data_IF_289945205080
#
_entry.id   IF_289945205080
#
_cell.length_a   1.000
_cell.length_b   1.000
_cell.length_c   1.000
_cell.angle_alpha   90.00
_cell.angle_beta   90.00
_cell.angle_gamma   90.00
#
_symmetry.space_group_name_H-M   'P 1'
#
loop_
_entity.id
_entity.type
_entity.pdbx_description
1 polymer ?
#
# COMPACT_ATOMS: atom_id res chain seq x y z
N UNK A 1 1.38 8.38 -20.79
CA UNK A 1 0.06 9.54 -20.31
C UNK A 1 0.76 10.39 -19.59
N UNK A 2 0.17 11.43 -19.24
CA UNK A 2 0.56 12.76 -18.57
C UNK A 2 -0.26 12.70 -17.03
N UNK A 3 -0.91 12.05 -16.48
CA UNK A 3 -1.83 12.07 -15.41
C UNK A 3 -0.64 10.81 -14.22
N UNK A 4 -0.50 11.30 -13.43
CA UNK A 4 -0.02 10.41 -12.48
C UNK A 4 -0.43 10.44 -10.75
N UNK A 5 -0.28 9.03 -10.09
CA UNK A 5 -1.59 8.59 -9.02
C UNK A 5 -0.50 7.89 -8.42
N UNK A 6 -0.51 7.94 -6.77
CA UNK A 6 0.19 7.34 -6.08
C UNK A 6 -1.25 6.80 -5.30
N UNK A 7 -0.97 5.71 -5.12
CA UNK A 7 -1.47 4.47 -3.84
C UNK A 7 -0.69 4.92 -2.42
N UNK A 8 -1.45 5.38 -1.46
CA UNK A 8 -0.85 5.40 -0.06
C UNK A 8 -1.15 4.52 0.78
N UNK A 9 -1.20 3.15 1.23
CA UNK A 9 -1.65 2.63 2.04
C UNK A 9 -1.07 2.21 3.00
N UNK A 10 -1.39 3.03 4.57
CA UNK A 10 -1.35 3.10 5.91
C UNK A 10 -2.10 1.81 6.19
N UNK A 11 -1.53 0.94 6.37
CA UNK A 11 -2.56 -0.53 6.95
C UNK A 11 -2.55 -0.02 9.04
N UNK A 12 -3.65 -0.59 9.06
CA UNK A 12 -4.38 -0.68 10.69
C UNK A 12 -4.56 0.52 10.93
N UNK A 13 -4.74 1.78 10.65
CA UNK A 13 -4.79 2.99 11.12
C UNK A 13 -6.19 3.03 11.41
N UNK A 14 -6.72 3.38 13.15
CA UNK A 14 -8.36 3.43 12.91
C UNK A 14 -7.87 5.37 12.51
N UNK A 15 -9.50 5.48 11.96
CA UNK A 15 -9.80 6.55 11.75
C UNK A 15 -9.85 7.73 12.20
N UNK A 16 -10.29 7.54 13.95
CA UNK A 16 -9.96 8.16 14.92
C UNK A 16 -8.44 9.17 15.33
N UNK A 17 -7.79 8.21 15.09
CA UNK A 17 -6.29 8.24 15.73
C UNK A 17 -5.32 9.14 14.32
N UNK A 18 -6.24 8.58 12.80
CA UNK A 18 -5.56 9.34 11.41
C UNK A 18 -5.94 11.29 12.01
N UNK A 19 -7.41 11.56 12.51
CA UNK A 19 -7.81 12.89 12.47
C UNK A 19 -6.87 13.60 13.24
N UNK A 20 -6.54 12.47 14.47
CA UNK A 20 -6.20 13.07 16.04
C UNK A 20 -4.81 13.30 15.88
N UNK A 21 -4.07 12.93 15.45
CA UNK A 21 -2.27 12.21 15.36
C UNK A 21 -1.42 12.48 14.29
N UNK A 22 -2.21 12.54 12.91
CA UNK A 22 -1.66 12.90 11.83
C UNK A 22 -1.73 14.25 11.31
N UNK A 23 -1.28 15.18 12.03
CA UNK A 23 -0.41 16.51 12.24
C UNK A 23 -0.50 17.21 11.07
N UNK A 24 0.90 16.55 10.10
CA UNK A 24 0.96 17.28 8.94
C UNK A 24 -0.07 17.21 7.45
N UNK A 25 -0.66 15.72 7.77
CA UNK A 25 -1.37 15.74 6.72
C UNK A 25 -3.20 16.81 7.19
N UNK A 26 -3.35 16.33 8.35
CA UNK A 26 -4.48 17.60 8.67
C UNK A 26 -4.37 19.04 8.29
N UNK A 27 -2.73 19.42 8.51
CA UNK A 27 -2.99 21.04 8.19
C UNK A 27 -3.11 20.82 6.27
N UNK A 28 -2.89 20.04 5.56
CA UNK A 28 -3.12 20.00 4.65
C UNK A 28 -4.65 19.98 4.34
N UNK A 29 -5.61 19.12 5.29
CA UNK A 29 -6.59 19.29 4.76
C UNK A 29 -7.57 20.53 5.25
N UNK A 30 -6.68 21.73 6.09
CA UNK A 30 -7.08 22.44 6.89
C UNK A 30 -6.71 23.73 5.60
N UNK A 31 -5.40 23.67 4.87
CA UNK A 31 -4.91 24.44 3.67
C UNK A 31 -6.17 24.12 2.81
N UNK A 32 -6.70 23.79 2.63
CA UNK A 32 -7.32 22.94 1.06
C UNK A 32 -6.82 22.10 0.40
N UNK A 33 -5.74 21.79 0.60
CA UNK A 33 -4.81 21.18 -0.52
C UNK A 33 -5.02 19.78 -0.15
N UNK A 34 -6.07 19.10 0.51
CA UNK A 34 -6.34 17.80 1.04
C UNK A 34 -7.63 17.60 1.32
N UNK A 35 -8.39 15.96 1.00
CA UNK A 35 -9.53 16.30 1.58
C UNK A 35 -9.31 14.74 2.26
N UNK A 36 -10.49 14.80 3.22
CA UNK A 36 -11.23 13.44 3.91
C UNK A 36 -12.51 12.49 3.62
N UNK A 37 -12.26 11.67 3.31
CA UNK A 37 -13.44 11.03 3.58
C UNK A 37 -13.38 9.72 4.31
N UNK A 38 -14.73 9.54 4.98
CA UNK A 38 -14.86 7.47 5.58
C UNK A 38 -15.30 6.90 4.21
N UNK A 39 -14.94 5.60 4.52
CA UNK A 39 -15.01 4.65 3.62
C UNK A 39 -15.29 3.71 5.16
N UNK A 40 -16.54 2.31 4.53
CA UNK A 40 -16.30 1.11 4.50
C UNK A 40 -15.35 0.14 3.82
N UNK A 41 -14.81 -0.49 4.44
CA UNK A 41 -14.39 -1.94 3.63
C UNK A 41 -15.08 -2.57 3.01
N UNK A 42 -14.44 -3.49 2.79
CA UNK A 42 -15.76 -5.35 2.34
C UNK A 42 -15.82 -6.49 3.04
N UNK A 43 -16.35 -6.93 2.54
CA UNK A 43 -16.28 -8.08 4.09
C UNK A 43 -15.76 -9.16 3.20
N UNK A 44 -15.47 -9.79 3.68
CA UNK A 44 -14.65 -9.88 5.15
C UNK A 44 -13.36 -9.07 5.02
N UNK A 45 -13.16 -8.20 6.07
CA UNK A 45 -12.16 -7.00 6.06
C UNK A 45 -10.97 -7.46 6.44
N UNK A 46 -10.44 -8.53 6.20
CA UNK A 46 -9.18 -8.49 5.77
C UNK A 46 -8.16 -7.72 4.83
N UNK A 47 -7.23 -7.94 5.08
CA UNK A 47 -6.27 -7.24 4.43
C UNK A 47 -5.75 -7.84 3.13
N UNK A 48 -5.58 -8.73 2.62
CA UNK A 48 -5.82 -8.94 0.99
C UNK A 48 -6.99 -8.99 0.44
N UNK A 49 -7.99 -9.65 0.90
CA UNK A 49 -9.15 -8.90 0.72
C UNK A 49 -9.43 -7.56 0.13
N UNK A 50 -9.56 -7.03 1.36
CA UNK A 50 -9.64 -5.37 1.08
C UNK A 50 -8.47 -4.64 -0.26
N UNK A 51 -7.36 -5.26 -0.04
CA UNK A 51 -6.49 -4.84 -1.49
C UNK A 51 -7.18 -5.39 -2.72
N UNK A 52 -7.35 -6.68 -2.85
CA UNK A 52 -7.99 -7.00 -4.16
C UNK A 52 -9.13 -5.93 -4.22
N UNK A 53 -10.47 -5.64 -3.75
CA UNK A 53 -10.93 -5.13 -3.51
C UNK A 53 -10.78 -3.71 -4.40
N UNK A 54 -10.16 -3.12 -3.47
CA UNK A 54 -9.44 -1.78 -3.67
C UNK A 54 -8.90 -1.95 -5.11
N UNK A 55 -8.15 -2.69 -5.77
CA UNK A 55 -7.36 -2.53 -7.20
C UNK A 55 -8.22 -3.27 -8.36
N UNK A 56 -9.33 -4.18 -7.87
CA UNK A 56 -10.17 -4.70 -8.89
C UNK A 56 -11.74 -4.16 -9.35
N UNK A 57 -12.31 -2.84 -8.35
CA UNK A 57 -13.65 -2.32 -7.97
C UNK A 57 -14.63 -3.31 -7.19
N UNK A 58 -14.24 -4.52 -7.29
CA UNK A 58 -15.40 -5.60 -7.16
C UNK A 58 -15.34 -6.12 -5.78
N UNK A 59 -16.13 -6.75 -5.28
CA UNK A 59 -16.62 -7.23 -3.68
C UNK A 59 -15.42 -8.52 -3.82
N UNK A 60 -15.18 -8.91 -2.46
CA UNK A 60 -14.78 -10.68 -2.07
C UNK A 60 -15.27 -11.67 -3.24
N UNK A 61 -16.69 -11.55 -2.99
CA UNK A 61 -17.92 -12.49 -3.45
C UNK A 61 -17.25 -12.73 -4.99
N UNK A 62 -17.09 -12.04 -5.66
CA UNK A 62 -16.67 -11.69 -7.09
C UNK A 62 -15.10 -11.90 -7.13
N UNK A 63 -14.09 -11.31 -6.92
CA UNK A 63 -12.83 -11.68 -7.15
C UNK A 63 -12.20 -13.01 -6.14
N UNK A 64 -13.10 -13.44 -5.72
CA UNK A 64 -12.62 -14.81 -4.94
C UNK A 64 -11.85 -15.00 -3.42
N UNK A 65 -10.78 -13.22 -3.67
CA UNK A 65 -9.68 -13.58 -2.28
C UNK A 65 -10.66 -13.39 -1.12
N UNK A 66 -10.83 -14.10 -0.05
CA UNK A 66 -11.56 -14.15 0.74
C UNK A 66 -10.77 -13.99 2.65
N UNK A 67 -9.46 -13.86 2.12
CA UNK A 67 -8.84 -13.96 3.50
C UNK A 67 -7.32 -14.08 3.01
N UNK A 68 -6.19 -13.94 3.93
CA UNK A 68 -4.93 -13.61 3.84
C UNK A 68 -4.50 -14.90 3.80
N UNK A 69 -4.54 -15.83 4.12
CA UNK A 69 -4.56 -17.44 3.24
C UNK A 69 -5.17 -17.69 2.23
N UNK A 70 -5.83 -16.76 1.42
CA UNK A 70 -6.21 -17.10 -0.03
C UNK A 70 -5.59 -15.97 -1.09
N UNK A 71 -4.18 -16.17 -1.25
CA UNK A 71 -3.38 -15.36 -2.34
C UNK A 71 -3.55 -15.57 -3.69
N UNK A 72 -3.71 -15.46 -4.80
CA UNK A 72 -3.48 -15.72 -6.03
C UNK A 72 -3.56 -14.72 -7.18
N UNK A 73 -3.44 -15.38 -7.93
CA UNK A 73 -3.60 -14.74 -9.23
C UNK A 73 -5.23 -13.97 -10.02
N UNK A 74 -5.37 -12.84 -9.65
CA UNK A 74 -6.59 -12.36 -9.72
C UNK A 74 -7.03 -12.44 -11.46
N UNK A 75 -8.03 -12.23 -11.68
CA UNK A 75 -8.37 -12.82 -13.03
C UNK A 75 -9.16 -11.05 -13.76
N UNK A 76 -9.86 -10.77 -12.75
CA UNK A 76 -10.47 -9.47 -12.96
C UNK A 76 -9.86 -8.25 -13.63
N UNK A 77 -10.16 -7.30 -14.20
CA UNK A 77 -9.49 -5.69 -14.91
C UNK A 77 -8.94 -5.03 -13.69
N UNK A 78 -8.19 -4.53 -13.16
CA UNK A 78 -7.42 -3.75 -12.37
C UNK A 78 -6.53 -2.61 -12.47
N UNK A 79 -6.38 -1.83 -11.59
CA UNK A 79 -5.68 -0.25 -12.03
C UNK A 79 -4.39 -0.34 -12.52
N UNK A 80 -3.83 -1.33 -12.34
CA UNK A 80 -2.00 -1.56 -13.19
C UNK A 80 -2.61 -1.68 -14.51
N UNK A 81 -3.01 -2.76 -14.84
CA UNK A 81 -3.93 -3.28 -15.92
C UNK A 81 -4.43 -2.37 -16.78
N UNK A 82 -5.24 -1.51 -16.05
CA UNK A 82 -5.69 -0.32 -17.35
C UNK A 82 -4.89 0.72 -17.64
N UNK A 83 -3.79 1.22 -16.35
CA UNK A 83 -2.84 2.20 -16.78
C UNK A 83 -1.75 1.39 -17.68
N UNK A 84 -1.46 0.59 -17.76
CA UNK A 84 -0.76 -0.20 -19.09
C UNK A 84 -1.44 -0.22 -19.95
N UNK A 85 -2.60 -0.29 -20.09
CA UNK A 85 -3.14 -0.18 -22.01
C UNK A 85 -2.98 1.06 -22.41
N UNK A 86 -3.26 2.03 -21.28
CA UNK A 86 -3.25 3.55 -21.57
C UNK A 86 -1.85 3.59 -22.09
N UNK A 87 -0.75 3.06 -22.20
CA UNK A 87 0.82 3.44 -22.12
C UNK A 87 1.11 3.93 -20.97
N UNK A 88 0.78 3.84 -19.57
CA UNK A 88 1.30 4.26 -18.58
C UNK A 88 2.38 3.70 -18.39
N UNK A 89 3.44 3.94 -16.86
CA UNK A 89 4.51 3.20 -16.48
C UNK A 89 3.48 2.79 -14.89
N UNK A 90 3.79 1.59 -14.10
CA UNK A 90 3.16 0.97 -13.22
C UNK A 90 4.36 0.79 -12.17
N UNK A 91 4.06 0.65 -10.74
CA UNK A 91 5.16 0.52 -9.88
C UNK A 91 4.62 0.18 -8.52
N UNK A 92 4.80 -1.23 -7.54
CA UNK A 92 4.56 -1.36 -6.52
C UNK A 92 5.85 -1.20 -5.64
N UNK A 93 5.89 -0.84 -3.93
CA UNK A 93 6.75 -0.66 -2.82
C UNK A 93 5.51 -1.36 -1.94
N UNK A 94 5.61 -2.68 -1.78
CA UNK A 94 4.46 -3.23 -1.16
C UNK A 94 4.26 -4.79 -0.19
N UNK A 95 3.80 -5.41 0.37
CA UNK A 95 3.94 -6.69 0.88
C UNK A 95 3.64 -7.71 -0.36
N UNK A 96 4.33 -9.22 -0.46
CA UNK A 96 3.72 -9.83 -1.63
C UNK A 96 2.66 -10.23 -2.12
N UNK A 97 1.81 -10.22 -1.61
CA UNK A 97 0.37 -10.21 -1.93
C UNK A 97 -0.12 -9.13 -3.27
N UNK A 98 0.76 -8.18 -3.50
CA UNK A 98 1.01 -7.50 -4.41
C UNK A 98 1.22 -8.16 -5.82
N UNK A 99 2.48 -8.68 -5.56
CA UNK A 99 3.29 -9.86 -6.52
C UNK A 99 2.30 -10.92 -6.87
N UNK A 100 1.53 -11.36 -5.84
CA UNK A 100 0.91 -12.43 -5.83
C UNK A 100 -0.84 -12.02 -6.88
N UNK A 101 -1.37 -11.46 -6.41
CA UNK A 101 -2.49 -10.70 -7.20
C UNK A 101 -2.34 -10.02 -8.78
N UNK A 102 -1.10 -9.32 -8.87
CA UNK A 102 -1.31 -8.83 -10.42
C UNK A 102 0.23 -9.39 -10.87
N UNK A 103 1.30 -10.07 -10.31
CA UNK A 103 2.12 -10.26 -10.82
C UNK A 103 2.13 -11.88 -11.04
N UNK A 104 2.47 -12.83 -10.29
CA UNK A 104 2.80 -14.38 -10.07
C UNK A 104 2.55 -14.42 -8.99
N UNK A 105 1.78 -15.76 -8.55
CA UNK A 105 1.39 -16.58 -7.61
C UNK A 105 1.46 -18.22 -7.94
N UNK A 106 2.48 -18.74 -6.76
CA UNK A 106 2.68 -18.08 -5.37
C UNK A 106 4.29 -17.18 -5.46
N UNK A 107 4.19 -16.11 -3.92
CA UNK A 107 5.67 -15.55 -4.60
C UNK A 107 6.49 -16.31 -4.30
N UNK A 108 7.68 -15.96 -4.76
CA UNK A 108 8.78 -16.32 -4.72
C UNK A 108 9.84 -15.39 -4.14
N UNK A 109 10.37 -15.85 -3.21
CA UNK A 109 11.24 -14.34 -2.51
C UNK A 109 12.42 -14.27 -3.51
N UNK A 110 12.95 -15.39 -4.02
CA UNK A 110 14.37 -15.18 -4.77
C UNK A 110 14.15 -14.79 -6.12
N UNK A 111 12.77 -14.61 -6.62
CA UNK A 111 12.48 -14.65 -8.28
C UNK A 111 11.64 -12.76 -7.99
N UNK A 112 11.13 -12.65 -6.97
CA UNK A 112 9.92 -11.68 -7.06
C UNK A 112 10.51 -10.67 -6.09
N UNK A 113 11.18 -10.55 -5.15
CA UNK A 113 11.26 -9.91 -4.39
C UNK A 113 11.69 -8.09 -4.49
N UNK A 114 12.50 -8.31 -6.28
CA UNK A 114 12.93 -7.18 -6.91
C UNK A 114 12.13 -7.57 -8.20
N UNK A 115 11.26 -6.31 -8.81
CA UNK A 115 10.16 -6.87 -10.20
C UNK A 115 10.57 -6.01 -11.00
N UNK A 116 11.44 -5.88 -12.11
CA UNK A 116 11.65 -4.89 -13.15
C UNK A 116 11.35 -5.38 -14.46
N UNK A 117 10.14 -5.61 -15.49
CA UNK A 117 9.48 -6.21 -16.07
C UNK A 117 9.01 -4.75 -16.85
N UNK A 118 9.33 -4.42 -18.08
CA UNK A 118 9.02 -3.09 -18.49
C UNK A 118 7.62 -3.40 -19.27
N UNK A 119 7.92 -4.48 -20.01
CA UNK A 119 6.45 -5.01 -21.05
C UNK A 119 5.52 -5.93 -19.94
N UNK A 120 5.66 -6.31 -18.80
CA UNK A 120 4.37 -6.52 -18.27
C UNK A 120 3.18 -6.01 -18.22
N UNK A 121 2.15 -6.28 -17.96
CA UNK A 121 1.10 -5.96 -18.88
C UNK A 121 0.20 -5.44 -17.27
N UNK A 122 0.69 -5.01 -16.06
CA UNK A 122 0.36 -5.08 -15.09
C UNK A 122 1.70 -4.37 -14.34
N UNK A 123 1.83 -5.02 -12.98
CA UNK A 123 3.05 -4.13 -12.69
C UNK A 123 4.54 -4.00 -13.48
N UNK A 124 4.83 -3.00 -13.97
CA UNK A 124 6.46 -2.89 -14.05
C UNK A 124 7.47 -2.81 -13.40
N UNK A 125 7.12 -2.47 -12.24
CA UNK A 125 8.23 -2.07 -11.45
C UNK A 125 8.16 -2.57 -10.07
N UNK A 126 8.22 -3.61 -9.58
CA UNK A 126 7.86 -4.06 -7.94
C UNK A 126 9.31 -3.83 -7.10
N UNK A 127 9.06 -3.94 -5.71
CA UNK A 127 9.97 -4.37 -4.93
C UNK A 127 9.04 -4.60 -3.48
N UNK A 128 8.94 -5.93 -3.22
CA UNK A 128 7.82 -6.92 -2.70
C UNK A 128 8.66 -7.08 -0.97
N UNK A 129 7.49 -7.12 -0.27
CA UNK A 129 8.68 -7.69 1.42
C UNK A 129 7.25 -8.72 1.46
N UNK A 130 7.63 -9.44 2.72
CA UNK A 130 6.99 -9.73 3.71
C UNK A 130 7.11 -9.46 4.86
N UNK A 131 6.24 -10.24 5.89
CA UNK A 131 6.22 -9.68 7.02
C UNK A 131 7.09 -11.55 7.81
N UNK A 132 7.74 -11.05 8.74
CA UNK A 132 8.14 -11.70 9.65
C UNK A 132 7.78 -12.06 11.49
N UNK A 133 8.19 -13.12 11.83
CA UNK A 133 7.46 -12.80 13.33
C UNK A 133 6.69 -14.60 13.63
N UNK A 134 6.21 -14.23 15.06
CA UNK A 134 5.74 -15.59 15.51
C UNK A 134 3.92 -15.59 16.11
N UNK A 135 3.27 -15.35 14.73
CA UNK A 135 2.00 -15.17 15.21
C UNK A 135 1.16 -13.61 14.76
N UNK A 136 0.38 -12.69 15.46
CA UNK A 136 -0.10 -11.51 14.69
C UNK A 136 0.34 -10.37 16.31
N UNK A 137 1.05 -10.91 17.34
CA UNK A 137 1.57 -10.29 18.40
C UNK A 137 3.06 -9.98 18.30
N UNK A 138 3.47 -10.38 17.41
CA UNK A 138 5.23 -10.36 17.12
C UNK A 138 5.41 -10.54 15.60
N UNK A 139 4.42 -9.46 14.86
CA UNK A 139 5.08 -9.18 13.51
C UNK A 139 6.29 -8.48 13.34
N UNK A 140 6.86 -8.47 12.21
CA UNK A 140 8.41 -7.82 12.09
C UNK A 140 8.00 -7.43 10.68
N UNK A 141 7.99 -5.94 10.62
CA UNK A 141 7.69 -5.00 9.61
C UNK A 141 8.88 -4.74 8.83
N UNK A 142 9.06 -4.76 7.40
CA UNK A 142 10.19 -3.97 6.93
C UNK A 142 10.21 -2.28 7.27
N UNK A 143 11.11 -1.56 7.48
CA UNK A 143 11.16 0.13 7.94
C UNK A 143 10.43 0.51 7.00
N UNK A 144 9.54 1.78 7.55
CA UNK A 144 9.08 2.00 6.58
C UNK A 144 9.74 3.55 5.81
N UNK A 145 10.79 3.93 6.51
CA UNK A 145 11.50 5.03 5.96
C UNK A 145 12.32 4.48 4.69
N UNK A 146 12.66 2.98 4.24
CA UNK A 146 13.21 2.00 3.30
C UNK A 146 11.99 2.15 2.55
N UNK A 147 11.20 1.86 3.03
CA UNK A 147 9.47 1.85 1.55
C UNK A 147 9.58 2.86 0.95
N UNK A 148 9.50 4.33 1.91
CA UNK A 148 9.31 5.82 1.59
C UNK A 148 10.45 5.80 0.54
N UNK A 149 11.43 5.56 0.86
CA UNK A 149 13.21 6.15 -0.21
C UNK A 149 12.67 5.10 -1.52
N UNK A 150 12.25 3.92 -1.09
CA UNK A 150 12.41 2.84 -2.27
C UNK A 150 11.31 3.50 -3.63
N UNK A 151 10.30 4.08 -2.80
CA UNK A 151 9.23 4.16 -3.49
C UNK A 151 9.76 5.89 -4.65
N UNK A 152 10.33 6.18 -3.51
CA UNK A 152 10.88 7.95 -4.18
C UNK A 152 11.64 7.48 -5.39
N UNK A 153 12.93 6.46 -5.03
CA UNK A 153 13.98 5.62 -6.23
C UNK A 153 12.66 5.33 -7.41
N UNK A 154 11.64 4.70 -7.40
CA UNK A 154 11.03 4.65 -8.66
C UNK A 154 10.27 5.30 -8.99
N UNK A 155 9.86 6.17 -8.30
CA UNK A 155 8.98 7.26 -9.24
C UNK A 155 9.80 8.20 -10.25
N UNK A 156 11.35 8.13 -9.33
CA UNK A 156 12.44 9.51 -9.91
C UNK A 156 12.97 8.45 -11.22
N UNK A 157 12.73 7.17 -10.64
CA UNK A 157 13.93 6.31 -11.95
C UNK A 157 13.07 6.29 -13.30
N UNK A 158 12.00 5.87 -12.77
CA UNK A 158 10.93 5.10 -13.96
C UNK A 158 9.41 6.13 -14.41
N UNK A 159 9.27 7.10 -13.94
CA UNK A 159 8.39 8.33 -14.31
C UNK A 159 7.08 7.58 -13.69
N UNK A 160 7.09 6.86 -12.76
CA UNK A 160 5.55 6.19 -12.44
C UNK A 160 4.22 6.96 -13.11
N UNK A 161 3.35 6.11 -13.59
CA UNK A 161 2.10 6.85 -13.88
C UNK A 161 1.24 5.90 -12.85
N UNK A 162 1.16 5.07 -12.38
CA UNK A 162 0.54 4.74 -11.21
C UNK A 162 1.64 4.05 -10.23
N UNK A 163 1.40 3.87 -9.09
CA UNK A 163 2.49 3.99 -7.81
C UNK A 163 1.99 3.25 -6.88
N UNK A 164 1.78 2.58 -5.70
CA UNK A 164 1.28 1.75 -4.79
C UNK A 164 2.52 1.66 -3.75
N UNK A 165 1.86 2.07 -2.74
CA UNK A 165 3.03 2.06 -1.25
C UNK A 165 2.45 1.26 -0.09
N UNK A 166 3.03 0.17 0.18
CA UNK A 166 1.85 -0.28 1.24
C UNK A 166 2.73 -0.62 2.42
N UNK A 167 1.98 -0.18 3.53
CA UNK A 167 3.38 0.00 5.22
C UNK A 167 2.24 -1.06 5.69
N UNK A 168 3.03 -1.74 6.72
CA UNK A 168 2.68 -2.63 7.91
C UNK A 168 2.51 -2.48 9.38
N UNK A 169 3.44 -1.88 9.09
CA UNK A 169 3.84 -1.09 10.91
C UNK A 169 2.63 -0.77 11.78
N UNK A 170 1.49 0.08 11.38
CA UNK A 170 0.75 0.00 12.02
C UNK A 170 -0.42 -0.37 12.39
N UNK A 171 -0.55 -1.49 11.49
CA UNK A 171 -1.22 -2.72 11.69
C UNK A 171 -0.68 -3.20 12.94
N UNK A 172 0.58 -3.97 12.84
CA UNK A 172 1.56 -4.78 13.32
C UNK A 172 1.67 -4.24 14.61
N UNK A 173 1.88 -2.78 14.74
CA UNK A 173 1.38 -2.26 16.32
C UNK A 173 -0.07 -2.67 17.03
N UNK A 174 -0.79 -2.60 16.03
CA UNK A 174 -2.63 -2.85 16.28
C UNK A 174 -3.05 -3.97 16.89
N UNK A 175 -2.27 -4.84 16.23
CA UNK A 175 -1.82 -6.36 16.36
C UNK A 175 -1.18 -6.15 18.15
N UNK A 176 -0.35 -5.93 18.25
CA UNK A 176 0.37 -6.21 19.31
C UNK A 176 0.09 -5.51 20.71
N UNK A 177 -0.40 -4.41 20.08
CA UNK A 177 -0.68 -3.53 21.40
C UNK A 177 -2.10 -3.07 22.07
N UNK A 178 -3.09 -3.42 20.44
CA UNK A 178 -4.25 -2.76 20.32
C UNK A 178 -4.21 -1.32 19.92
N UNK A 179 -5.67 -1.02 19.16
CA UNK A 179 -6.15 0.49 18.77
C UNK A 179 -5.98 1.94 19.68
N UNK A 180 -6.29 1.43 20.92
CA UNK A 180 -6.32 2.48 21.97
C UNK A 180 -4.90 2.29 23.20
N UNK A 181 -4.24 2.88 22.48
CA UNK A 181 -2.87 2.85 23.51
C UNK A 181 -2.12 3.75 23.25
N UNK A 182 -1.19 4.53 24.36
CA UNK A 182 -0.30 4.92 24.15
C UNK A 182 0.93 4.61 22.99
N UNK A 183 1.36 3.43 22.56
CA UNK A 183 2.47 2.92 21.62
C UNK A 183 1.92 2.99 20.28
N UNK A 184 0.30 3.08 20.15
CA UNK A 184 -0.43 3.02 18.94
C UNK A 184 -0.12 4.56 18.50
N UNK A 185 -0.79 5.75 19.26
CA UNK A 185 -0.08 6.69 19.32
C UNK A 185 0.91 7.18 19.01
N UNK A 186 2.00 6.96 19.61
CA UNK A 186 3.36 7.28 19.45
C UNK A 186 3.66 6.60 17.91
N UNK A 187 2.54 5.26 17.62
CA UNK A 187 3.69 5.35 15.83
C UNK A 187 2.89 6.12 15.00
N UNK A 188 1.45 6.32 15.44
CA UNK A 188 0.65 7.06 14.20
C UNK A 188 1.94 8.47 14.01
N UNK A 189 1.90 8.95 15.30
CA UNK A 189 2.90 10.63 15.32
C UNK A 189 3.73 10.44 14.14
N UNK A 190 4.56 9.32 14.56
CA UNK A 190 6.29 8.76 14.18
C UNK A 190 5.47 8.69 12.69
N UNK A 191 4.64 7.72 11.89
CA UNK A 191 4.31 7.49 10.78
C UNK A 191 3.97 9.28 10.05
N UNK A 192 3.19 9.92 11.18
CA UNK A 192 3.10 11.54 10.04
C UNK A 192 4.41 12.57 9.92
N UNK A 193 4.84 12.15 10.92
CA UNK A 193 6.47 12.84 10.75
C UNK A 193 7.36 12.34 9.34
N UNK A 194 7.22 11.07 9.26
CA UNK A 194 8.13 10.34 8.44
C UNK A 194 7.71 10.93 7.40
N UNK A 195 6.64 10.65 7.21
CA UNK A 195 5.92 10.67 5.80
C UNK A 195 5.65 12.33 5.15
N UNK A 196 5.46 13.22 5.81
CA UNK A 196 5.19 14.58 5.70
C UNK A 196 6.36 15.16 4.66
N UNK A 197 7.56 15.10 4.64
CA UNK A 197 8.41 15.19 4.12
C UNK A 197 8.54 14.27 2.31
N UNK A 198 7.82 13.05 2.33
CA UNK A 198 8.30 12.75 1.03
C UNK A 198 6.79 12.90 0.01
N UNK A 199 5.73 13.67 0.74
CA UNK A 199 4.33 14.01 -0.40
C UNK A 199 4.55 15.08 -1.16
N UNK A 200 5.23 15.71 -0.87
CA UNK A 200 6.02 17.01 -1.61
C UNK A 200 6.82 16.55 -2.97
N UNK A 201 7.29 15.96 -2.28
CA UNK A 201 8.34 15.11 -3.25
C UNK A 201 8.00 14.23 -4.20
N UNK A 202 7.08 13.61 -3.84
CA UNK A 202 6.29 12.49 -4.65
C UNK A 202 5.12 13.32 -5.93
N UNK A 203 4.58 14.48 -5.37
CA UNK A 203 3.78 15.67 -5.84
C UNK A 203 4.82 16.01 -7.27
N UNK A 204 6.09 16.38 -6.83
CA UNK A 204 7.00 17.03 -7.83
C UNK A 204 7.80 16.07 -8.68
N UNK A 205 7.99 14.76 -8.47
CA UNK A 205 8.15 13.53 -9.41
C UNK A 205 7.13 12.85 -10.51
#
# INVERSE_FOLDING_TARGET
MKTKLLLIILDGVPYRNFRRLFGNLEAWVENGDARVWTHKSSLPSTSASCYASIHTGVPPVEHGCTGNGNVFRLSQPDIFSQVRKAGGATGAVAHSFWSEFFNRAPFDMVRDIEYDEPDSDTINHGRFHTMDGYGHDNQMTPSDADLFATLTMLCERFGLNYGVLHTCTLDSMGHRFGHDCTEMEHACAAMDEMLAPYIPRWRAA
#
